data_IF_247702970929
#
_entry.id   IF_247702970929
#
_cell.length_a   1.000
_cell.length_b   1.000
_cell.length_c   1.000
_cell.angle_alpha   90.00
_cell.angle_beta   90.00
_cell.angle_gamma   90.00
#
_symmetry.space_group_name_H-M   'P 1'
#
loop_
_entity.id
_entity.type
_entity.pdbx_description
1 polymer ?
#
# COMPACT_ATOMS: atom_id res chain seq x y z
N UNK A 1 -45.63 -18.72 22.84
CA UNK A 1 -44.03 -19.62 23.45
C UNK A 1 -44.25 -20.42 22.44
N UNK A 2 -43.35 -20.14 21.63
CA UNK A 2 -43.13 -20.68 20.07
C UNK A 2 -42.04 -22.12 20.41
N UNK A 3 -42.10 -23.08 19.86
CA UNK A 3 -41.27 -24.55 20.05
C UNK A 3 -39.85 -24.09 19.53
N UNK A 4 -39.14 -24.16 19.90
CA UNK A 4 -37.55 -24.12 19.53
C UNK A 4 -36.84 -24.95 18.69
N UNK A 5 -37.14 -24.61 17.30
CA UNK A 5 -36.93 -26.59 16.57
C UNK A 5 -34.97 -26.46 16.89
N UNK A 6 -34.84 -26.49 18.23
CA UNK A 6 -33.04 -27.29 17.92
C UNK A 6 -33.64 -28.94 17.72
N UNK A 7 -32.91 -28.86 16.55
CA UNK A 7 -32.38 -30.55 16.22
C UNK A 7 -32.19 -30.99 17.04
N UNK A 8 -31.99 -32.49 17.05
CA UNK A 8 -31.03 -33.50 18.30
C UNK A 8 -29.46 -33.12 18.03
N UNK A 9 -28.39 -33.18 18.86
CA UNK A 9 -27.27 -32.72 18.60
C UNK A 9 -26.46 -33.99 17.90
N UNK A 10 -26.14 -33.96 17.27
CA UNK A 10 -25.23 -35.15 16.00
C UNK A 10 -23.92 -35.05 17.08
N UNK A 11 -23.41 -35.90 17.76
CA UNK A 11 -22.56 -36.61 18.74
C UNK A 11 -21.29 -36.80 17.49
N UNK A 12 -20.28 -36.16 16.88
CA UNK A 12 -19.28 -37.00 16.44
C UNK A 12 -18.54 -37.49 17.17
N UNK A 13 -18.70 -38.62 17.01
CA UNK A 13 -17.95 -39.86 17.97
C UNK A 13 -16.62 -40.36 17.12
N UNK A 14 -16.28 -39.52 16.38
CA UNK A 14 -14.98 -39.96 15.40
C UNK A 14 -13.58 -39.54 16.55
N UNK A 15 -12.67 -40.41 16.50
CA UNK A 15 -11.66 -40.15 17.43
C UNK A 15 -10.67 -38.62 16.76
N UNK A 16 -10.77 -37.95 17.00
CA UNK A 16 -9.52 -36.70 16.57
C UNK A 16 -8.38 -37.02 17.05
N UNK A 17 -7.69 -37.50 15.76
CA UNK A 17 -5.99 -37.99 15.25
C UNK A 17 -5.38 -36.37 14.80
N UNK A 18 -4.86 -36.13 15.89
CA UNK A 18 -4.07 -35.18 15.32
C UNK A 18 -2.45 -35.14 14.52
N UNK A 19 -2.24 -34.97 13.18
CA UNK A 19 -1.08 -35.06 12.33
C UNK A 19 0.22 -34.35 12.88
N UNK A 20 -0.28 -33.45 14.09
CA UNK A 20 1.20 -32.91 14.67
C UNK A 20 1.40 -33.14 16.22
N UNK A 21 2.05 -33.26 16.60
CA UNK A 21 3.00 -33.27 17.96
C UNK A 21 2.55 -31.88 19.18
N UNK A 22 2.14 -32.41 20.08
CA UNK A 22 2.13 -31.02 20.90
C UNK A 22 3.48 -29.81 20.73
N UNK A 23 4.55 -30.88 20.65
CA UNK A 23 5.83 -29.67 20.49
C UNK A 23 5.54 -28.77 19.32
N UNK A 24 5.20 -29.64 18.18
CA UNK A 24 4.69 -28.94 16.66
C UNK A 24 3.51 -27.45 17.01
N UNK A 25 2.65 -27.95 17.48
CA UNK A 25 1.65 -26.89 18.01
C UNK A 25 2.44 -26.09 18.49
N UNK A 26 2.72 -26.04 19.52
CA UNK A 26 3.45 -25.02 20.80
C UNK A 26 4.47 -24.45 19.65
N UNK A 27 5.23 -25.17 18.67
CA UNK A 27 6.47 -23.72 18.13
C UNK A 27 5.76 -23.46 16.84
N UNK A 28 4.55 -23.90 16.57
CA UNK A 28 4.12 -22.78 15.23
C UNK A 28 3.31 -22.04 16.20
N UNK A 29 2.64 -22.21 17.29
CA UNK A 29 1.93 -21.06 18.21
C UNK A 29 2.92 -20.04 18.55
N UNK A 30 4.36 -20.33 19.21
CA UNK A 30 5.29 -19.33 18.95
C UNK A 30 5.61 -17.96 17.77
N UNK A 31 6.04 -19.05 16.77
CA UNK A 31 5.95 -18.36 15.50
C UNK A 31 4.66 -17.30 15.19
N UNK A 32 3.44 -17.63 15.13
CA UNK A 32 2.54 -17.12 15.30
C UNK A 32 2.11 -15.90 15.89
N UNK A 33 2.80 -15.68 17.26
CA UNK A 33 3.07 -14.79 18.23
C UNK A 33 3.66 -13.70 17.99
N UNK A 34 5.30 -14.42 17.19
CA UNK A 34 6.28 -13.31 16.89
C UNK A 34 5.72 -12.15 15.54
N UNK A 35 4.86 -13.34 15.07
CA UNK A 35 3.95 -12.56 13.18
C UNK A 35 3.51 -11.14 13.75
N UNK A 36 3.00 -10.93 15.29
CA UNK A 36 2.11 -9.57 15.43
C UNK A 36 1.04 -9.47 14.58
N UNK A 37 0.52 -10.16 13.99
CA UNK A 37 -1.31 -10.33 13.10
C UNK A 37 -2.03 -11.08 14.30
N UNK A 38 -2.84 -10.53 14.15
CA UNK A 38 -4.51 -11.15 15.06
C UNK A 38 -5.22 -12.08 14.03
N UNK A 39 -5.35 -13.18 15.00
CA UNK A 39 -5.85 -14.35 14.14
C UNK A 39 -7.57 -13.76 13.65
N UNK A 40 -8.26 -13.15 14.11
CA UNK A 40 -9.50 -12.55 13.85
C UNK A 40 -9.47 -11.60 13.38
N UNK A 41 -8.17 -11.27 12.95
CA UNK A 41 -8.40 -9.71 12.18
C UNK A 41 -9.24 -10.28 10.48
N UNK A 42 -10.05 -9.67 10.58
CA UNK A 42 -11.31 -9.52 8.92
C UNK A 42 -10.60 -8.41 8.07
N UNK A 43 -10.00 -7.60 8.92
CA UNK A 43 -9.20 -6.26 8.07
C UNK A 43 -8.27 -6.37 7.96
N UNK A 44 -7.87 -5.72 6.42
CA UNK A 44 -6.65 -5.91 5.94
C UNK A 44 -6.25 -4.52 6.58
N UNK A 45 -4.60 -4.86 6.94
CA UNK A 45 -3.86 -3.86 7.30
C UNK A 45 -2.87 -3.53 6.16
N UNK A 46 -3.06 -2.77 5.77
CA UNK A 46 -1.90 -1.90 4.66
C UNK A 46 -0.58 -1.92 5.31
N UNK A 47 -0.68 -0.96 6.19
CA UNK A 47 0.64 -1.14 7.51
C UNK A 47 1.09 -2.02 8.06
N UNK A 48 0.96 -3.35 8.19
CA UNK A 48 0.91 -4.73 8.76
C UNK A 48 2.82 -4.83 8.37
N UNK A 49 3.38 -4.49 6.89
CA UNK A 49 4.55 -4.87 6.39
C UNK A 49 5.16 -3.51 5.77
N UNK A 50 4.42 -2.45 6.49
CA UNK A 50 5.13 -0.87 5.84
C UNK A 50 6.48 -0.46 6.79
N UNK A 51 7.48 -0.34 5.70
CA UNK A 51 8.51 0.15 6.66
C UNK A 51 9.45 1.35 5.38
N UNK A 52 9.05 2.31 6.32
CA UNK A 52 9.54 3.75 5.99
C UNK A 52 11.11 3.55 5.29
N UNK A 53 11.28 4.29 4.45
CA UNK A 53 13.11 4.03 3.48
C UNK A 53 13.75 5.70 4.02
N UNK A 54 12.36 6.19 4.70
CA UNK A 54 13.36 7.59 4.64
C UNK A 54 12.60 7.95 6.37
N UNK A 55 13.83 9.00 6.83
CA UNK A 55 13.21 9.80 8.14
C UNK A 55 12.39 10.75 8.05
N UNK A 56 11.62 10.70 9.21
CA UNK A 56 11.12 12.28 9.52
C UNK A 56 11.50 13.01 9.25
N UNK A 57 13.04 13.58 9.35
CA UNK A 57 13.37 14.72 9.40
C UNK A 57 13.34 15.09 7.27
N UNK A 58 13.59 14.18 6.68
CA UNK A 58 13.86 13.80 4.88
C UNK A 58 12.55 14.49 4.29
N UNK A 59 11.39 13.73 5.39
CA UNK A 59 9.72 13.65 4.55
C UNK A 59 9.71 15.42 5.03
N UNK A 60 10.05 16.04 5.34
CA UNK A 60 9.51 17.60 6.04
C UNK A 60 10.46 18.13 5.24
N UNK A 61 12.08 18.08 5.12
CA UNK A 61 12.66 18.21 3.99
C UNK A 61 12.18 18.42 2.85
N UNK A 62 11.69 17.63 1.87
CA UNK A 62 10.92 17.42 0.96
C UNK A 62 10.19 17.91 0.96
N UNK A 63 9.12 18.29 1.95
CA UNK A 63 7.82 18.74 1.73
C UNK A 63 7.94 20.26 1.69
N UNK A 64 8.84 20.83 2.42
CA UNK A 64 9.55 22.32 2.28
C UNK A 64 9.58 23.09 1.02
N UNK A 65 10.70 21.66 0.35
CA UNK A 65 11.15 22.27 -0.83
C UNK A 65 10.19 22.15 -2.21
N UNK A 66 9.32 21.35 -1.76
CA UNK A 66 8.24 21.63 -2.85
C UNK A 66 7.10 21.75 -2.79
N UNK A 67 6.44 22.58 -1.65
CA UNK A 67 5.48 23.32 -1.12
C UNK A 67 4.90 23.91 -2.46
N UNK A 68 5.94 24.84 -2.66
CA UNK A 68 5.06 26.18 -3.70
C UNK A 68 5.23 25.55 -5.01
N UNK A 69 5.42 24.39 -5.28
CA UNK A 69 5.39 24.00 -5.87
C UNK A 69 4.08 22.97 -6.65
N UNK A 70 3.79 22.14 -4.74
CA UNK A 70 2.36 21.53 -4.91
C UNK A 70 1.23 22.78 -5.02
N UNK A 71 1.44 23.98 -4.35
CA UNK A 71 0.76 24.91 -4.01
C UNK A 71 0.17 25.39 -5.84
N UNK A 72 1.44 25.56 -6.46
CA UNK A 72 0.91 25.87 -8.09
C UNK A 72 -0.01 24.75 -8.68
N UNK A 73 0.46 23.67 -8.89
CA UNK A 73 -0.24 22.59 -9.64
C UNK A 73 -1.74 22.58 -8.61
N UNK A 74 -2.10 22.71 -7.37
CA UNK A 74 -3.37 22.71 -6.90
C UNK A 74 -3.97 24.22 -7.53
N UNK A 75 -3.46 24.88 -7.64
CA UNK A 75 -4.60 26.50 -7.79
C UNK A 75 -5.17 26.48 -9.13
N UNK A 76 -6.04 27.32 -9.86
CA UNK A 76 -6.65 27.57 -10.75
C UNK A 76 -6.14 26.92 -11.83
N UNK A 77 -4.28 28.41 -12.35
CA UNK A 77 -3.81 27.61 -13.27
C UNK A 77 -2.72 26.07 -13.30
N UNK A 78 -2.87 25.52 -12.43
CA UNK A 78 -3.14 23.81 -12.55
C UNK A 78 -1.38 23.96 -12.63
N UNK A 79 -0.57 24.63 -12.48
CA UNK A 79 1.29 24.74 -12.04
C UNK A 79 1.16 24.95 -13.55
N UNK A 80 0.70 25.94 -15.18
CA UNK A 80 1.38 26.24 -16.16
C UNK A 80 2.04 27.14 -15.67
N UNK A 81 2.02 28.38 -15.33
CA UNK A 81 3.36 29.17 -15.03
C UNK A 81 4.82 28.70 -14.59
N UNK A 82 4.45 27.51 -13.41
CA UNK A 82 5.77 26.99 -13.14
C UNK A 82 6.38 26.33 -14.22
N UNK A 83 5.21 25.12 -14.84
CA UNK A 83 5.64 24.28 -16.00
C UNK A 83 6.36 25.17 -17.06
N UNK A 84 6.32 26.16 -17.54
CA UNK A 84 6.60 27.01 -18.46
C UNK A 84 7.96 27.67 -18.13
N UNK A 85 8.16 27.74 -16.67
CA UNK A 85 9.38 28.48 -16.42
C UNK A 85 10.87 27.43 -15.97
N UNK A 86 9.88 26.34 -15.55
CA UNK A 86 10.86 24.77 -15.90
C UNK A 86 10.87 24.24 -17.30
N UNK A 87 10.46 25.03 -18.41
CA UNK A 87 10.40 24.56 -19.33
C UNK A 87 12.41 24.53 -19.41
N UNK A 88 12.78 23.36 -20.22
CA UNK A 88 14.08 22.89 -20.62
C UNK A 88 14.00 23.64 -22.27
N UNK A 89 14.84 24.86 -22.24
CA UNK A 89 14.83 24.82 -23.74
C UNK A 89 15.58 24.23 -24.12
N UNK A 90 14.65 22.79 -24.95
CA UNK A 90 15.36 21.86 -25.79
C UNK A 90 15.17 22.53 -26.89
N UNK A 91 16.36 23.81 -27.63
CA UNK A 91 16.48 24.40 -29.09
C UNK A 91 16.38 23.31 -29.95
N UNK A 92 15.81 22.22 -29.89
CA UNK A 92 15.21 21.14 -30.82
C UNK A 92 13.99 21.16 -31.41
N UNK A 93 13.16 22.27 -31.58
CA UNK A 93 11.88 21.75 -31.54
C UNK A 93 12.15 21.82 -33.59
N UNK A 94 12.36 20.42 -33.63
CA UNK A 94 11.60 19.70 -34.75
C UNK A 94 10.59 19.59 -35.21
N UNK A 95 10.10 20.32 -36.01
CA UNK A 95 8.26 20.23 -36.24
C UNK A 95 8.19 19.30 -37.22
N UNK A 96 7.44 18.18 -37.16
CA UNK A 96 7.04 17.36 -38.01
C UNK A 96 6.89 18.08 -39.49
N UNK A 97 7.91 17.84 -40.38
CA UNK A 97 7.80 18.23 -41.85
C UNK A 97 8.73 19.00 -42.63
N UNK A 98 9.96 19.69 -42.07
CA UNK A 98 10.68 20.42 -42.62
C UNK A 98 11.80 19.94 -43.53
N UNK A 99 11.81 19.57 -43.98
CA UNK A 99 13.04 18.76 -45.51
C UNK A 99 14.51 19.66 -44.92
N UNK A 100 15.45 18.55 -44.53
CA UNK A 100 16.70 19.38 -44.72
C UNK A 100 17.22 19.74 -45.66
N UNK A 101 17.54 20.47 -46.30
CA UNK A 101 17.82 20.99 -47.49
C UNK A 101 16.72 21.05 -48.49
N UNK A 102 16.69 22.09 -48.84
CA UNK A 102 16.06 23.24 -50.21
C UNK A 102 17.49 24.00 -50.20
N UNK A 103 18.37 23.41 -51.26
CA UNK A 103 19.28 23.75 -51.88
C UNK A 103 18.75 24.35 -53.48
#
# INVERSE_FOLDING_TARGET
AGSAFADDITIDTTPFNSSKTRAQVQAELGQFKKAGTSVWSTQYNPLAGFKSETSRAQVSAAYIAERDTVAAFNGEDSGSAILAQRRVVNTGVQLAGQPVNAQ
#
